data_IF_793634150810
#
_entry.id   IF_793634150810
#
_cell.length_a   1.000
_cell.length_b   1.000
_cell.length_c   1.000
_cell.angle_alpha   90.00
_cell.angle_beta   90.00
_cell.angle_gamma   90.00
#
_symmetry.space_group_name_H-M   'P 1'
#
loop_
_entity.id
_entity.type
_entity.pdbx_description
1 polymer ?
#
# COMPACT_ATOMS: atom_id res chain seq x y z
N UNK A 1 1.39 -1.57 37.08
CA UNK A 1 2.36 -1.07 36.34
C UNK A 1 1.77 -0.91 34.59
N UNK A 2 0.96 0.13 34.99
CA UNK A 2 -0.01 0.58 33.34
C UNK A 2 0.96 1.14 32.35
N UNK A 3 0.77 0.12 31.43
CA UNK A 3 1.44 0.76 30.05
C UNK A 3 0.31 1.55 29.26
N UNK A 4 1.17 2.82 28.88
CA UNK A 4 0.06 3.43 28.11
C UNK A 4 0.28 3.26 26.51
N UNK A 5 -0.83 3.14 25.84
CA UNK A 5 -0.98 3.08 25.25
C UNK A 5 -0.58 4.38 23.88
N UNK A 6 0.43 4.48 23.06
CA UNK A 6 0.23 5.68 22.11
C UNK A 6 -1.03 6.10 21.32
N UNK A 7 -1.18 7.78 21.32
CA UNK A 7 -2.26 7.97 20.39
C UNK A 7 -2.17 8.06 18.93
N UNK A 8 -3.32 6.72 18.34
CA UNK A 8 -3.33 7.25 16.62
C UNK A 8 -3.80 8.64 16.13
N UNK A 9 -2.93 9.08 15.91
CA UNK A 9 -2.83 10.19 15.22
C UNK A 9 -3.30 9.93 13.51
N UNK A 10 -4.73 9.78 13.49
CA UNK A 10 -5.71 9.86 12.10
C UNK A 10 -5.96 11.69 11.77
N UNK A 11 -4.66 12.10 11.63
CA UNK A 11 -5.08 13.48 11.09
C UNK A 11 -6.03 13.09 9.18
N UNK A 12 -6.99 13.01 9.43
CA UNK A 12 -7.79 13.31 7.71
C UNK A 12 -6.55 14.54 6.98
N UNK A 13 -6.46 13.85 6.14
CA UNK A 13 -5.46 14.98 5.09
C UNK A 13 -6.89 16.08 4.41
N UNK A 14 -6.76 16.86 5.19
CA UNK A 14 -7.64 18.64 4.57
C UNK A 14 -6.89 18.42 2.89
N UNK A 15 -7.58 18.15 2.09
CA UNK A 15 -6.92 17.95 0.91
C UNK A 15 -7.83 19.99 0.47
N UNK A 16 -6.43 20.62 0.54
CA UNK A 16 -6.45 22.22 0.49
C UNK A 16 -6.36 23.01 -1.20
N UNK A 17 -7.66 23.28 -1.21
CA UNK A 17 -7.57 23.97 -2.98
C UNK A 17 -6.87 24.41 -2.99
N UNK A 18 -5.37 24.31 -3.70
CA UNK A 18 -4.95 25.19 -4.45
C UNK A 18 -5.11 25.49 -6.00
N UNK A 19 -6.07 26.57 -6.22
CA UNK A 19 -6.03 27.32 -7.38
C UNK A 19 -4.84 27.07 -8.18
N UNK A 20 -4.88 26.71 -9.55
CA UNK A 20 -3.90 27.10 -10.48
C UNK A 20 -4.64 27.75 -11.69
N UNK A 21 -4.94 28.97 -11.70
CA UNK A 21 -5.22 29.36 -12.83
C UNK A 21 -3.75 29.52 -13.82
N UNK A 22 -4.36 29.29 -15.34
CA UNK A 22 -3.98 29.63 -16.46
C UNK A 22 -2.83 28.69 -16.30
N UNK A 23 -3.48 27.83 -17.53
CA UNK A 23 -2.58 26.63 -18.81
C UNK A 23 -4.05 26.39 -19.47
N UNK A 24 -4.03 27.80 -20.28
CA UNK A 24 -4.66 27.85 -21.74
C UNK A 24 -4.15 27.14 -22.59
N UNK A 25 -4.24 25.52 -23.12
CA UNK A 25 -4.22 25.12 -24.32
C UNK A 25 -4.59 23.61 -25.03
N UNK A 26 -5.66 23.54 -25.62
CA UNK A 26 -6.74 22.36 -26.00
C UNK A 26 -6.15 20.56 -25.50
N UNK A 27 -6.42 20.29 -24.75
CA UNK A 27 -5.87 19.08 -24.82
C UNK A 27 -7.30 18.05 -24.80
N UNK A 28 -7.46 17.43 -26.88
CA UNK A 28 -8.47 16.24 -26.50
C UNK A 28 -8.69 16.09 -25.36
N UNK A 29 -10.26 14.86 -25.00
CA UNK A 29 -10.70 14.51 -23.71
C UNK A 29 -10.07 13.22 -24.12
N UNK A 30 -9.13 12.60 -25.03
CA UNK A 30 -8.87 11.21 -25.47
C UNK A 30 -7.03 11.49 -24.65
N UNK A 31 -6.73 11.98 -24.16
CA UNK A 31 -5.41 12.38 -24.28
C UNK A 31 -5.30 12.35 -22.60
N UNK A 32 -6.36 12.59 -21.95
CA UNK A 32 -6.18 12.56 -20.14
C UNK A 32 -6.21 11.50 -18.70
N UNK A 33 -5.27 10.53 -19.36
CA UNK A 33 -5.43 9.46 -18.31
C UNK A 33 -4.20 8.81 -18.56
N UNK A 34 -2.97 9.64 -18.64
CA UNK A 34 -2.19 9.56 -18.02
C UNK A 34 -1.77 9.09 -16.52
N UNK A 35 -2.65 8.12 -15.83
CA UNK A 35 -2.34 8.44 -14.36
C UNK A 35 -1.14 8.26 -13.58
N UNK A 36 -0.17 9.15 -13.39
CA UNK A 36 0.86 9.19 -12.41
C UNK A 36 0.83 8.92 -11.10
N UNK A 37 -0.81 8.77 -10.62
CA UNK A 37 -1.21 8.37 -9.33
C UNK A 37 -0.22 7.00 -8.99
N UNK A 38 -0.70 7.05 -7.70
CA UNK A 38 0.27 5.56 -6.85
C UNK A 38 -1.31 4.83 -6.68
N UNK A 39 -1.03 3.45 -7.09
CA UNK A 39 -1.97 2.35 -6.63
C UNK A 39 -1.51 1.51 -5.81
N UNK A 40 -2.57 1.31 -4.82
CA UNK A 40 -2.26 0.64 -3.49
C UNK A 40 -3.32 -0.87 -3.53
N UNK A 41 -2.50 -1.73 -2.84
CA UNK A 41 -3.24 -3.02 -2.52
C UNK A 41 -3.56 -2.92 -0.74
N UNK A 42 -4.80 -3.37 -0.06
CA UNK A 42 -4.15 -3.58 0.99
C UNK A 42 -5.20 -5.33 1.37
N UNK A 43 -4.54 -6.11 1.78
CA UNK A 43 -4.89 -7.74 1.90
C UNK A 43 -4.72 -8.05 2.98
N UNK A 44 -6.01 -8.25 3.86
CA UNK A 44 -6.78 -9.11 5.25
C UNK A 44 -6.60 -10.82 4.69
N UNK A 45 -5.07 -11.49 5.33
CA UNK A 45 -5.69 -12.55 5.52
C UNK A 45 -5.35 -13.64 6.41
N UNK A 46 -5.91 -15.29 6.61
CA UNK A 46 -6.13 -15.58 7.50
C UNK A 46 -5.51 -17.25 7.39
N UNK A 47 -4.11 -17.58 8.57
CA UNK A 47 -3.55 -18.65 7.99
C UNK A 47 -4.10 -19.67 8.99
N UNK A 48 -4.01 -20.40 8.31
CA UNK A 48 -4.28 -21.99 9.07
C UNK A 48 -2.83 -21.83 10.23
N UNK A 49 -3.64 -22.54 11.66
CA UNK A 49 -2.94 -22.15 12.60
C UNK A 49 -1.14 -23.26 12.52
N UNK A 50 -1.65 -24.45 11.86
CA UNK A 50 -0.28 -25.76 11.14
C UNK A 50 0.78 -24.83 10.09
N UNK A 51 -0.16 -23.57 9.80
CA UNK A 51 0.90 -23.50 8.72
C UNK A 51 1.78 -22.22 8.83
N UNK A 52 1.42 -21.53 9.84
CA UNK A 52 1.67 -19.95 10.29
C UNK A 52 2.97 -19.73 9.97
N UNK A 53 4.14 -21.02 10.58
CA UNK A 53 5.29 -20.49 10.86
C UNK A 53 6.18 -20.43 8.95
N UNK A 54 5.51 -21.65 8.01
CA UNK A 54 5.45 -21.70 6.68
C UNK A 54 5.38 -19.72 6.27
N UNK A 55 4.21 -19.52 6.42
CA UNK A 55 3.86 -18.15 5.75
C UNK A 55 4.35 -17.08 6.38
N UNK A 56 5.04 -16.96 7.15
CA UNK A 56 6.21 -15.47 8.66
C UNK A 56 7.25 -15.93 7.68
N UNK A 57 7.52 -17.06 6.68
CA UNK A 57 8.71 -17.25 5.74
C UNK A 57 8.66 -16.94 4.85
N UNK A 58 7.03 -17.16 3.54
CA UNK A 58 7.05 -16.83 2.22
C UNK A 58 6.83 -15.21 2.58
N UNK A 59 6.18 -14.49 3.31
CA UNK A 59 5.57 -13.10 3.32
C UNK A 59 6.75 -12.08 3.49
N UNK A 60 8.16 -12.59 4.46
CA UNK A 60 9.24 -12.19 4.44
C UNK A 60 10.01 -12.39 3.00
N UNK A 61 10.22 -13.17 2.28
CA UNK A 61 10.18 -13.53 1.07
C UNK A 61 9.67 -12.49 0.22
N UNK A 62 8.36 -12.51 0.16
CA UNK A 62 7.18 -11.75 -0.43
C UNK A 62 8.17 -10.25 -0.52
N UNK A 63 7.86 -9.75 0.49
CA UNK A 63 8.58 -8.32 1.00
C UNK A 63 9.32 -8.56 0.30
N UNK A 64 10.67 -9.18 0.45
CA UNK A 64 12.22 -8.84 -0.06
C UNK A 64 12.06 -8.92 -1.63
N UNK A 65 11.02 -10.21 -2.03
CA UNK A 65 11.39 -10.39 -3.41
C UNK A 65 11.02 -8.93 -4.26
N UNK A 66 9.56 -8.13 -3.62
CA UNK A 66 9.14 -6.92 -4.33
C UNK A 66 10.18 -6.20 -3.99
N UNK A 67 10.46 -5.65 -2.99
CA UNK A 67 11.10 -4.52 -3.30
C UNK A 67 12.68 -4.73 -3.44
N UNK A 68 13.38 -5.96 -3.77
CA UNK A 68 14.10 -5.84 -4.72
C UNK A 68 13.98 -5.77 -6.11
N UNK A 69 13.08 -6.40 -6.38
CA UNK A 69 13.22 -6.98 -8.33
C UNK A 69 11.80 -6.46 -8.76
N UNK A 70 10.67 -5.54 -8.05
CA UNK A 70 9.91 -4.56 -8.49
C UNK A 70 9.95 -3.69 -8.70
N UNK A 71 10.92 -2.96 -9.84
CA UNK A 71 11.30 -1.16 -9.68
C UNK A 71 9.98 -0.40 -9.79
N UNK A 72 8.85 -0.76 -9.65
CA UNK A 72 8.09 0.26 -9.89
C UNK A 72 7.16 -0.30 -8.53
N UNK A 73 7.24 -0.91 -7.38
CA UNK A 73 6.59 -1.49 -6.08
C UNK A 73 7.83 0.11 -5.52
N UNK A 74 6.61 0.59 -4.40
CA UNK A 74 7.22 1.79 -3.75
C UNK A 74 7.28 1.20 -2.30
N UNK A 75 6.02 0.51 -1.63
CA UNK A 75 5.99 0.06 -0.31
C UNK A 75 5.89 -1.16 -0.45
N UNK A 76 6.35 -2.32 0.62
CA UNK A 76 5.26 -3.42 0.67
C UNK A 76 5.54 -3.90 2.35
N UNK A 77 4.36 -3.21 3.45
CA UNK A 77 4.40 -3.69 4.90
C UNK A 77 3.32 -4.58 5.04
N UNK A 78 3.93 -5.24 5.91
CA UNK A 78 3.30 -6.49 6.32
C UNK A 78 3.22 -6.82 8.21
N UNK A 79 2.20 -7.09 8.70
CA UNK A 79 2.44 -7.39 10.12
C UNK A 79 1.26 -8.64 10.42
N UNK A 80 0.79 -9.08 11.43
CA UNK A 80 -0.18 -9.47 12.11
C UNK A 80 -1.22 -8.67 13.34
N UNK A 81 -2.47 -9.46 13.16
CA UNK A 81 -3.38 -8.58 13.74
C UNK A 81 -2.94 -8.25 15.50
N UNK A 82 -3.21 -7.45 16.25
CA UNK A 82 -2.80 -7.27 17.74
C UNK A 82 -4.12 -8.23 18.62
N UNK A 83 -5.48 -8.17 17.23
CA UNK A 83 -6.42 -9.33 18.01
C UNK A 83 -6.43 -10.68 17.96
N UNK A 84 -6.66 -11.01 16.76
CA UNK A 84 -6.80 -11.90 15.98
C UNK A 84 -5.31 -12.91 15.74
N UNK A 85 -4.63 -13.70 16.40
CA UNK A 85 -3.14 -14.54 16.30
C UNK A 85 -3.51 -15.30 14.57
N UNK A 86 -3.01 -15.41 13.90
CA UNK A 86 -3.15 -15.65 12.29
C UNK A 86 -3.72 -14.74 11.68
N UNK A 87 -4.27 -14.17 11.38
CA UNK A 87 -4.53 -12.90 10.89
C UNK A 87 -3.87 -11.79 10.55
N UNK A 88 -2.84 -11.85 9.20
CA UNK A 88 -2.32 -10.63 8.90
C UNK A 88 -2.82 -9.58 7.78
N UNK A 89 -2.62 -8.49 8.16
CA UNK A 89 -2.60 -7.35 7.02
C UNK A 89 -1.16 -7.34 6.03
N UNK A 90 -1.26 -6.37 5.02
CA UNK A 90 -0.35 -5.99 4.47
C UNK A 90 -0.71 -4.89 3.68
N UNK A 91 -0.03 -3.95 3.06
CA UNK A 91 0.06 -2.92 2.14
C UNK A 91 0.38 -2.79 1.65
N UNK A 92 0.77 -2.69 -0.22
CA UNK A 92 1.48 -2.34 -1.08
C UNK A 92 1.02 -0.69 -1.74
N UNK A 93 1.90 -1.01 -2.45
CA UNK A 93 2.32 0.73 -2.98
C UNK A 93 2.98 0.66 -4.64
N UNK A 94 2.18 1.28 -5.51
CA UNK A 94 3.05 1.05 -7.04
C UNK A 94 3.03 2.27 -7.70
N UNK A 95 3.94 2.50 -8.68
CA UNK A 95 3.84 3.66 -9.41
C UNK A 95 2.96 3.73 -10.11
N UNK A 96 1.85 4.29 -10.61
CA UNK A 96 1.39 3.79 -11.45
C UNK A 96 0.41 2.78 -11.80
N UNK A 97 -0.38 2.58 -13.06
CA UNK A 97 -1.77 1.50 -13.16
C UNK A 97 -0.60 0.28 -13.63
N UNK A 98 1.09 0.73 -14.37
CA UNK A 98 1.41 -0.61 -15.00
C UNK A 98 2.51 -0.78 -13.74
N UNK A 99 2.80 -0.11 -12.61
CA UNK A 99 3.66 -0.63 -11.70
C UNK A 99 2.19 -1.86 -11.10
N UNK A 100 1.07 -1.62 -11.07
CA UNK A 100 0.41 -2.54 -10.05
C UNK A 100 0.06 -3.88 -10.76
N UNK A 101 -0.19 -3.57 -12.39
CA UNK A 101 -0.07 -4.84 -13.03
C UNK A 101 1.04 -5.29 -13.68
N UNK A 102 1.93 -5.20 -13.03
CA UNK A 102 3.25 -6.00 -13.67
C UNK A 102 3.49 -6.73 -12.12
N UNK A 103 3.13 -6.43 -10.83
CA UNK A 103 2.78 -7.35 -9.92
C UNK A 103 1.67 -8.52 -9.70
#
# INVERSE_FOLDING_TARGET
ATCANPPQNRQRLKTTDATNKNMGSAISAEGYIHRTGVYCVNVNISIKADRRDDFLEVIRNNQKGTMDKEPLALEYTWGESAEKRNTFFFHEKYKGRSGFVAH
#
